data_IF_353932397214
#
_entry.id   IF_353932397214
#
_cell.length_a   1.000
_cell.length_b   1.000
_cell.length_c   1.000
_cell.angle_alpha   90.00
_cell.angle_beta   90.00
_cell.angle_gamma   90.00
#
_symmetry.space_group_name_H-M   'P 1'
#
loop_
_entity.id
_entity.type
_entity.pdbx_description
1 polymer ?
#
# COMPACT_ATOMS: atom_id res chain seq x y z
N UNK A 1 0.86 -9.65 17.10
CA UNK A 1 2.10 -9.52 15.59
C UNK A 1 1.11 -9.18 14.79
N UNK A 2 -0.10 -9.11 14.27
CA UNK A 2 -0.64 -7.73 13.12
C UNK A 2 -0.61 -6.44 13.54
N UNK A 3 -0.75 -6.33 15.01
CA UNK A 3 -0.57 -4.82 15.40
C UNK A 3 0.81 -4.17 15.45
N UNK A 4 1.79 -5.19 15.79
CA UNK A 4 2.92 -4.51 15.38
C UNK A 4 3.70 -4.43 14.38
N UNK A 5 3.00 -5.18 13.13
CA UNK A 5 3.52 -5.13 11.84
C UNK A 5 2.93 -4.02 11.14
N UNK A 6 1.57 -3.00 11.84
CA UNK A 6 0.68 -2.20 11.04
C UNK A 6 1.48 -1.13 12.02
N UNK A 7 1.91 -0.93 13.25
CA UNK A 7 2.67 -0.46 13.69
C UNK A 7 3.85 0.06 13.12
N UNK A 8 4.50 -0.89 12.90
CA UNK A 8 5.80 -0.33 11.84
C UNK A 8 5.62 -0.10 10.62
N UNK A 9 5.06 -0.82 9.31
CA UNK A 9 3.91 -0.15 8.74
C UNK A 9 4.14 1.33 8.53
N UNK A 10 3.34 2.00 9.44
CA UNK A 10 3.25 3.14 9.79
C UNK A 10 4.04 3.91 9.98
N UNK A 11 5.33 3.35 10.87
CA UNK A 11 6.37 4.27 11.15
C UNK A 11 7.35 4.13 9.97
N UNK A 12 7.06 2.91 8.95
CA UNK A 12 7.95 3.27 7.80
C UNK A 12 8.00 3.86 6.55
N UNK A 13 6.24 4.37 6.86
CA UNK A 13 5.62 5.12 5.57
C UNK A 13 5.96 6.76 5.73
N UNK A 14 5.88 6.82 7.37
CA UNK A 14 5.80 8.23 7.99
C UNK A 14 7.85 8.38 7.35
N UNK A 15 8.38 7.72 7.96
CA UNK A 15 10.03 7.78 7.68
C UNK A 15 10.35 8.17 6.51
N UNK A 16 9.99 7.45 5.53
CA UNK A 16 10.05 7.42 4.22
C UNK A 16 9.59 8.98 3.29
N UNK A 17 8.01 9.30 4.29
CA UNK A 17 8.12 10.49 3.54
C UNK A 17 8.95 12.21 4.49
N UNK A 18 9.27 11.21 5.46
CA UNK A 18 10.48 12.38 6.24
C UNK A 18 11.61 12.43 5.73
N UNK A 19 12.20 11.56 5.27
CA UNK A 19 13.54 11.50 4.50
C UNK A 19 13.09 11.81 2.70
N UNK A 20 12.23 12.00 2.32
CA UNK A 20 11.72 12.43 1.48
C UNK A 20 11.68 13.94 1.64
N UNK A 21 11.14 14.29 2.30
CA UNK A 21 11.07 15.85 2.37
C UNK A 21 12.36 16.52 2.89
N UNK A 22 12.97 16.01 3.91
CA UNK A 22 14.45 16.54 3.81
C UNK A 22 15.37 16.88 2.49
N UNK A 23 15.20 15.52 1.53
CA UNK A 23 16.26 15.33 0.52
C UNK A 23 15.15 16.55 -0.40
N UNK A 24 13.98 16.88 -0.82
CA UNK A 24 13.35 18.01 -1.30
C UNK A 24 13.77 19.32 -0.92
N UNK A 25 14.19 19.23 0.20
CA UNK A 25 14.78 20.64 1.12
C UNK A 25 16.15 20.76 0.86
N UNK A 26 16.99 19.73 0.22
CA UNK A 26 18.41 20.08 -0.18
C UNK A 26 18.35 20.16 -2.19
N UNK A 27 16.95 20.56 -2.59
CA UNK A 27 16.82 20.01 -4.08
C UNK A 27 16.93 19.25 -4.99
N UNK A 28 16.83 17.84 -3.91
CA UNK A 28 16.85 16.77 -4.65
C UNK A 28 15.29 16.14 -4.81
N UNK A 29 15.00 16.21 -6.20
CA UNK A 29 13.56 15.39 -6.54
C UNK A 29 13.53 14.45 -7.00
N UNK A 30 12.82 13.91 -6.38
CA UNK A 30 12.75 12.45 -6.98
C UNK A 30 12.31 12.48 -8.55
N UNK A 31 11.77 13.06 -9.09
CA UNK A 31 12.07 12.56 -10.42
C UNK A 31 13.09 13.11 -11.38
N UNK A 32 14.26 13.74 -10.56
CA UNK A 32 15.56 14.14 -11.21
C UNK A 32 16.57 12.82 -10.70
N UNK A 33 16.58 12.41 -9.43
CA UNK A 33 17.13 10.95 -8.96
C UNK A 33 16.62 10.02 -10.02
N UNK A 34 15.23 9.73 -10.52
CA UNK A 34 14.76 8.75 -11.44
C UNK A 34 14.95 8.77 -12.59
N UNK A 35 15.36 10.07 -13.14
CA UNK A 35 15.77 10.13 -14.26
C UNK A 35 16.97 10.39 -15.06
N UNK A 36 18.04 10.23 -13.96
CA UNK A 36 19.38 10.00 -13.91
C UNK A 36 19.31 8.32 -13.80
N UNK A 37 18.80 7.62 -13.50
CA UNK A 37 18.71 6.24 -13.44
C UNK A 37 18.21 5.47 -14.60
N UNK A 38 18.05 6.49 -15.52
CA UNK A 38 17.24 6.53 -17.33
C UNK A 38 16.04 5.87 -17.47
N UNK A 39 15.45 6.34 -15.87
CA UNK A 39 13.62 5.68 -15.87
C UNK A 39 12.63 7.55 -16.19
N UNK A 40 12.38 7.13 -17.44
CA UNK A 40 11.75 8.26 -18.51
C UNK A 40 10.39 8.26 -17.27
N UNK A 41 9.44 9.71 -17.28
CA UNK A 41 8.31 10.05 -16.63
C UNK A 41 7.24 9.08 -17.37
N UNK A 42 6.92 8.50 -18.45
CA UNK A 42 6.32 7.86 -19.27
C UNK A 42 6.36 6.61 -18.82
N UNK A 43 7.50 6.12 -18.19
CA UNK A 43 7.92 4.53 -17.91
C UNK A 43 7.28 4.29 -16.38
N UNK A 44 7.52 5.48 -15.94
CA UNK A 44 6.76 5.69 -14.03
C UNK A 44 5.46 5.30 -14.33
N UNK A 45 4.86 6.10 -15.30
CA UNK A 45 3.13 6.15 -15.24
C UNK A 45 2.90 4.31 -15.74
N UNK A 46 3.45 4.37 -17.09
CA UNK A 46 3.43 2.68 -17.53
C UNK A 46 3.34 1.85 -16.58
N UNK A 47 3.90 1.89 -15.56
CA UNK A 47 4.79 0.95 -14.59
C UNK A 47 3.54 1.06 -13.56
N UNK A 48 3.07 2.24 -13.04
CA UNK A 48 2.08 2.43 -12.19
C UNK A 48 0.86 1.95 -12.62
N UNK A 49 0.30 2.07 -14.06
CA UNK A 49 -0.87 2.12 -14.59
C UNK A 49 -0.84 0.35 -14.57
N UNK A 50 0.45 0.05 -15.13
CA UNK A 50 0.45 -1.42 -14.95
C UNK A 50 0.39 -2.93 -13.51
N UNK A 51 0.92 -1.96 -12.73
CA UNK A 51 0.84 -2.65 -11.30
C UNK A 51 -0.79 -2.03 -10.96
N UNK A 52 -1.72 -1.39 -11.23
CA UNK A 52 -3.10 -1.48 -11.03
C UNK A 52 -3.86 -1.99 -11.39
N UNK A 53 -3.25 -2.50 -13.09
CA UNK A 53 -4.33 -3.83 -14.02
C UNK A 53 -3.95 -4.83 -13.60
N UNK A 54 -3.00 -5.20 -13.06
CA UNK A 54 -2.66 -6.22 -12.03
C UNK A 54 -3.33 -6.27 -11.17
N UNK A 55 -3.41 -5.42 -10.27
CA UNK A 55 -3.80 -6.00 -8.74
C UNK A 55 -5.17 -5.83 -8.32
N UNK A 56 -5.60 -4.81 -9.78
CA UNK A 56 -7.23 -4.61 -9.31
C UNK A 56 -8.02 -5.43 -9.23
N UNK A 57 -8.00 -6.76 -10.68
CA UNK A 57 -8.62 -8.25 -11.06
C UNK A 57 -8.43 -9.08 -9.60
N UNK A 58 -7.36 -8.75 -9.40
CA UNK A 58 -7.05 -9.69 -8.13
C UNK A 58 -7.64 -9.42 -7.00
N UNK A 59 -7.38 -8.69 -6.58
CA UNK A 59 -7.86 -7.99 -5.15
C UNK A 59 -9.10 -8.21 -5.60
N UNK A 60 -10.07 -7.75 -6.75
CA UNK A 60 -11.41 -8.05 -6.61
C UNK A 60 -11.91 -9.43 -6.24
N UNK A 61 -11.14 -10.47 -7.09
CA UNK A 61 -11.18 -12.17 -7.27
C UNK A 61 -10.72 -12.05 -5.65
N UNK A 62 -10.44 -11.68 -5.19
CA UNK A 62 -9.56 -12.02 -3.67
C UNK A 62 -11.10 -11.67 -2.31
N UNK A 63 -11.43 -10.20 -2.93
CA UNK A 63 -13.03 -9.94 -2.27
C UNK A 63 -13.95 -10.39 -1.90
N UNK A 64 -14.46 -11.07 -3.58
CA UNK A 64 -15.25 -11.91 -4.05
C UNK A 64 -15.29 -13.10 -3.01
N UNK A 65 -14.30 -13.71 -2.22
CA UNK A 65 -14.24 -14.97 -1.66
C UNK A 65 -14.47 -14.58 0.02
N UNK A 66 -13.38 -13.83 0.25
CA UNK A 66 -13.15 -13.29 1.84
C UNK A 66 -14.30 -12.97 2.30
N UNK A 67 -14.58 -12.05 1.43
CA UNK A 67 -15.77 -10.92 2.32
C UNK A 67 -16.97 -11.66 2.61
N UNK A 68 -17.16 -12.68 1.74
CA UNK A 68 -18.96 -13.69 2.29
C UNK A 68 -18.52 -14.47 3.27
N UNK A 69 -17.26 -14.73 3.50
CA UNK A 69 -16.37 -16.04 4.49
C UNK A 69 -16.13 -15.06 5.63
N UNK A 70 -15.91 -13.64 5.72
CA UNK A 70 -15.69 -13.07 6.70
C UNK A 70 -17.56 -13.06 7.39
N UNK A 71 -18.28 -11.87 6.53
CA UNK A 71 -19.41 -12.14 6.67
C UNK A 71 -20.26 -12.94 7.34
N UNK A 72 -20.07 -14.24 7.23
CA UNK A 72 -20.76 -15.56 7.64
C UNK A 72 -20.04 -15.86 9.20
N UNK A 73 -18.71 -15.73 9.24
CA UNK A 73 -18.19 -15.67 10.59
C UNK A 73 -18.54 -14.60 11.78
N UNK A 74 -18.35 -13.73 11.15
CA UNK A 74 -19.14 -12.36 11.93
C UNK A 74 -20.40 -12.21 12.63
N UNK A 75 -21.48 -13.04 11.50
CA UNK A 75 -22.92 -13.09 11.94
C UNK A 75 -23.10 -14.21 12.43
N UNK A 76 -21.80 -15.45 12.36
CA UNK A 76 -22.37 -16.36 13.48
C UNK A 76 -21.50 -16.05 14.95
N UNK A 77 -20.94 -14.90 14.91
CA UNK A 77 -20.31 -15.23 16.45
C UNK A 77 -20.93 -14.19 17.18
N UNK A 78 -21.56 -15.11 18.64
CA UNK A 78 -22.66 -14.66 19.48
C UNK A 78 -22.32 -13.52 19.86
N UNK A 79 -23.11 -12.54 20.20
CA UNK A 79 -22.94 -11.29 20.70
C UNK A 79 -22.74 -11.77 22.33
N UNK A 80 -21.50 -11.63 22.66
CA UNK A 80 -21.55 -11.63 24.79
C UNK A 80 -20.19 -12.53 24.67
N UNK A 81 -19.04 -13.10 23.82
CA UNK A 81 -17.89 -14.01 24.57
C UNK A 81 -16.45 -12.45 24.29
N UNK A 82 -16.52 -11.95 24.76
CA UNK A 82 -15.73 -10.74 24.69
C UNK A 82 -15.98 -10.04 26.21
N UNK A 83 -16.26 -10.77 27.34
CA UNK A 83 -15.84 -9.85 28.44
C UNK A 83 -14.67 -10.92 29.53
#
# INVERSE_FOLDING_TARGET
>A
MLQSTLSTAIKFALASVAIGAVLSAFDISAIEVVKEMGLTPEAIRGLISRAFEWALPHFILGAMVIIPIWLIIYLLRPPGLGK
#
